data_IF_989427369066
#
_entry.id   IF_989427369066
#
_cell.length_a   1.000
_cell.length_b   1.000
_cell.length_c   1.000
_cell.angle_alpha   90.00
_cell.angle_beta   90.00
_cell.angle_gamma   90.00
#
_symmetry.space_group_name_H-M   'P 1'
#
loop_
_entity.id
_entity.type
_entity.pdbx_description
1 polymer ?
#
# COMPACT_ATOMS: atom_id res chain seq x y z
N UNK A 1 -19.99 -2.62 -2.73
CA UNK A 1 -19.50 -3.36 -3.18
C UNK A 1 -18.03 -2.03 -4.31
N UNK A 2 -18.26 -0.42 -4.42
CA UNK A 2 -17.23 0.10 -4.47
C UNK A 2 -15.97 -0.17 -3.66
N UNK A 3 -15.84 -0.64 -2.72
CA UNK A 3 -14.53 -0.75 -1.63
C UNK A 3 -13.86 -2.03 -1.77
N UNK A 4 -14.68 -3.45 -2.60
CA UNK A 4 -14.46 -4.05 -3.00
C UNK A 4 -13.67 -3.83 -4.38
N UNK A 5 -14.49 -3.39 -5.18
CA UNK A 5 -13.95 -2.63 -6.45
C UNK A 5 -12.43 -2.00 -6.28
N UNK A 6 -12.03 -1.23 -5.51
CA UNK A 6 -11.07 0.00 -5.45
C UNK A 6 -9.83 -1.09 -4.53
N UNK A 7 -10.19 -2.02 -3.55
CA UNK A 7 -9.42 -3.07 -3.09
C UNK A 7 -8.47 -4.01 -4.47
N UNK A 8 -9.39 -4.72 -5.58
CA UNK A 8 -9.17 -5.27 -6.14
C UNK A 8 -7.69 -4.62 -7.11
N UNK A 9 -8.69 -2.98 -7.57
CA UNK A 9 -7.77 -2.13 -8.34
C UNK A 9 -6.42 -1.93 -7.73
N UNK A 10 -6.59 -2.22 -6.36
CA UNK A 10 -5.36 -1.49 -5.37
C UNK A 10 -4.06 -2.69 -5.59
N UNK A 11 -4.89 -4.43 -5.74
CA UNK A 11 -4.50 -5.25 -5.75
C UNK A 11 -3.67 -5.19 -7.23
N UNK A 12 -4.37 -4.91 -8.20
CA UNK A 12 -3.72 -5.22 -9.81
C UNK A 12 -2.66 -4.25 -9.53
N UNK A 13 -2.59 -3.13 -9.16
CA UNK A 13 -1.38 -1.99 -9.38
C UNK A 13 0.05 -2.50 -8.29
N UNK A 14 -0.36 -3.28 -7.56
CA UNK A 14 0.72 -3.58 -6.90
C UNK A 14 1.53 -5.50 -7.96
N UNK A 15 0.72 -5.49 -8.17
CA UNK A 15 1.12 -6.96 -9.37
C UNK A 15 2.01 -5.93 -10.39
N UNK A 16 1.29 -4.54 -10.97
CA UNK A 16 2.58 -3.87 -12.15
C UNK A 16 3.16 -3.56 -10.82
N UNK A 17 3.49 -3.34 -10.23
CA UNK A 17 4.64 -2.90 -9.57
C UNK A 17 5.38 -3.81 -9.16
N UNK A 18 5.36 -5.02 -8.98
CA UNK A 18 6.13 -6.61 -9.06
C UNK A 18 6.58 -6.79 -10.31
N UNK A 19 6.19 -6.64 -11.27
CA UNK A 19 6.35 -6.42 -12.42
C UNK A 19 7.43 -5.54 -13.31
N UNK A 20 7.73 -4.72 -12.65
CA UNK A 20 8.55 -3.59 -12.61
C UNK A 20 9.86 -4.01 -11.86
N UNK A 21 9.62 -4.23 -11.05
CA UNK A 21 10.93 -4.47 -9.89
C UNK A 21 11.74 -5.86 -10.82
N UNK A 22 13.03 -5.51 -10.25
CA UNK A 22 14.24 -6.48 -10.85
C UNK A 22 13.90 -8.29 -10.31
N UNK A 23 13.94 -9.05 -10.75
CA UNK A 23 13.06 -10.45 -10.73
C UNK A 23 13.44 -10.99 -9.15
N UNK A 24 14.88 -10.59 -8.61
CA UNK A 24 16.19 -10.91 -7.22
C UNK A 24 15.12 -10.21 -6.24
N UNK A 25 14.13 -9.19 -6.88
CA UNK A 25 14.21 -8.19 -5.83
C UNK A 25 13.69 -8.80 -4.43
N UNK A 26 14.19 -8.78 -2.91
CA UNK A 26 13.63 -8.99 -1.93
C UNK A 26 12.13 -8.22 -1.84
N UNK A 27 12.05 -7.11 -1.86
CA UNK A 27 10.32 -6.26 -1.78
C UNK A 27 9.60 -7.02 -3.17
N UNK A 28 9.87 -7.71 -4.38
CA UNK A 28 9.08 -8.49 -5.01
C UNK A 28 8.25 -9.54 -4.09
N UNK A 29 9.27 -10.60 -3.20
CA UNK A 29 8.52 -11.58 -2.42
C UNK A 29 7.81 -10.97 -1.51
N UNK A 30 7.73 -9.79 -1.18
CA UNK A 30 6.66 -8.82 0.43
C UNK A 30 5.79 -8.09 -0.20
N UNK A 31 5.70 -8.06 -1.68
CA UNK A 31 4.80 -7.65 -2.48
C UNK A 31 3.93 -8.48 -2.47
N UNK A 32 4.02 -9.88 -3.44
CA UNK A 32 3.70 -11.01 -3.40
C UNK A 32 2.62 -11.61 -2.26
N UNK A 33 3.26 -11.43 -0.95
CA UNK A 33 3.02 -11.52 -0.09
C UNK A 33 1.04 -10.85 0.38
N UNK A 34 1.95 -9.63 0.30
CA UNK A 34 0.67 -8.72 0.45
C UNK A 34 -0.45 -9.00 -0.85
N UNK A 35 -0.30 -8.94 -2.14
CA UNK A 35 -1.43 -9.37 -2.96
C UNK A 35 -2.20 -10.59 -1.94
N UNK A 36 -1.60 -11.82 -1.76
CA UNK A 36 -2.66 -12.15 -1.14
C UNK A 36 -3.27 -11.75 0.11
N UNK A 37 -2.52 -10.84 1.35
CA UNK A 37 -3.41 -10.66 2.10
C UNK A 37 -4.78 -9.50 1.67
N UNK A 38 -4.47 -8.73 0.35
CA UNK A 38 -5.39 -8.10 -0.07
C UNK A 38 -6.78 -9.03 -0.96
N UNK A 39 -6.34 -9.89 -0.90
CA UNK A 39 -7.33 -11.04 -1.07
C UNK A 39 -8.33 -11.52 0.17
N UNK A 40 -7.21 -11.47 1.30
CA UNK A 40 -8.08 -11.71 2.61
C UNK A 40 -8.93 -10.20 2.97
N UNK A 41 -8.12 -9.04 3.00
CA UNK A 41 -8.81 -7.73 3.02
C UNK A 41 -10.15 -7.76 2.17
N UNK A 42 -10.09 -7.78 0.51
CA UNK A 42 -11.53 -8.39 0.20
C UNK A 42 -12.65 -8.99 0.46
N UNK A 43 -12.26 -10.19 1.14
CA UNK A 43 -13.22 -10.94 2.07
C UNK A 43 -13.49 -10.92 3.08
N UNK A 44 -12.88 -10.05 4.13
CA UNK A 44 -13.21 -9.60 4.85
C UNK A 44 -14.45 -8.07 4.79
N UNK A 45 -14.23 -7.26 4.63
CA UNK A 45 -15.05 -6.25 3.94
C UNK A 45 -16.24 -6.46 3.16
N UNK A 46 -15.96 -7.65 2.40
CA UNK A 46 -16.99 -8.55 1.71
C UNK A 46 -18.22 -9.21 2.46
N UNK A 47 -17.84 -9.30 3.49
CA UNK A 47 -18.50 -10.29 4.77
C UNK A 47 -19.03 -9.55 6.03
N UNK A 48 -19.94 -9.22 6.32
CA UNK A 48 -20.85 -8.76 7.46
C UNK A 48 -20.43 -9.65 8.41
N UNK A 49 -20.65 -8.37 10.02
CA UNK A 49 -20.85 -8.90 11.12
C UNK A 49 -22.53 -9.63 10.86
N UNK A 50 -21.79 -10.35 12.27
CA UNK A 50 -23.47 -10.60 12.38
C UNK A 50 -24.12 -11.64 11.88
N UNK A 51 -23.77 -12.18 10.54
CA UNK A 51 -24.46 -13.10 9.43
C UNK A 51 -23.77 -14.34 9.90
N UNK A 52 -24.72 -15.24 9.18
CA UNK A 52 -24.72 -16.82 9.16
C UNK A 52 -23.29 -17.29 8.53
N UNK A 53 -22.59 -16.45 7.75
CA UNK A 53 -21.37 -16.33 7.54
C UNK A 53 -20.12 -16.01 8.26
N UNK A 54 -20.68 -15.67 9.77
CA UNK A 54 -19.01 -14.68 10.41
C UNK A 54 -18.07 -15.82 10.81
N UNK A 55 -18.78 -17.40 11.07
CA UNK A 55 -18.07 -18.52 11.65
C UNK A 55 -16.91 -19.15 10.69
N UNK A 56 -17.13 -18.90 9.21
CA UNK A 56 -16.16 -19.16 8.05
C UNK A 56 -15.82 -17.47 7.44
N UNK A 57 -16.17 -16.47 8.20
CA UNK A 57 -15.54 -15.19 7.82
C UNK A 57 -13.41 -15.19 7.77
N UNK A 58 -13.24 -15.06 6.46
CA UNK A 58 -11.69 -14.89 6.53
C UNK A 58 -11.42 -13.14 6.53
N UNK A 59 -10.80 -12.93 7.90
CA UNK A 59 -10.23 -11.35 8.55
C UNK A 59 -9.20 -11.39 8.19
N UNK A 60 -8.84 -10.05 8.58
CA UNK A 60 -7.66 -9.45 8.75
C UNK A 60 -7.47 -9.36 10.15
N UNK A 61 -6.18 -10.20 10.74
CA UNK A 61 -5.24 -10.10 11.68
C UNK A 61 -4.56 -9.35 12.06
N UNK A 62 -4.40 -9.15 13.23
CA UNK A 62 -3.30 -8.26 13.79
C UNK A 62 -1.75 -8.59 13.29
N UNK A 63 -1.40 -9.50 13.22
CA UNK A 63 -0.16 -10.37 13.21
C UNK A 63 0.14 -9.77 11.31
N UNK A 64 -0.93 -9.73 10.74
CA UNK A 64 -0.55 -9.00 9.64
C UNK A 64 -0.50 -7.21 9.25
N UNK A 65 -1.24 -6.74 10.10
CA UNK A 65 -0.82 -5.25 10.53
C UNK A 65 0.75 -4.79 10.63
N UNK A 66 1.02 -5.44 12.03
CA UNK A 66 2.26 -5.83 12.98
C UNK A 66 3.48 -5.79 11.94
N UNK A 67 3.31 -6.88 10.93
CA UNK A 67 4.66 -7.05 9.65
C UNK A 67 4.44 -6.49 8.87
N UNK A 68 3.32 -5.50 8.57
CA UNK A 68 3.85 -3.78 7.48
C UNK A 68 4.48 -3.31 8.45
N UNK A 69 4.20 -2.81 9.66
CA UNK A 69 4.60 -2.32 10.40
C UNK A 69 6.39 -2.35 10.79
N UNK A 70 7.00 -4.00 10.98
CA UNK A 70 8.10 -4.40 10.75
C UNK A 70 8.50 -4.29 9.76
N UNK A 71 8.64 -4.35 8.11
CA UNK A 71 9.10 -4.19 7.28
C UNK A 71 9.19 -2.71 6.93
N UNK A 72 8.01 -1.79 7.08
CA UNK A 72 8.42 -0.15 7.31
C UNK A 72 9.81 0.10 7.96
N UNK A 73 9.35 0.03 9.39
CA UNK A 73 10.05 0.10 10.22
C UNK A 73 12.01 -0.44 9.43
N UNK A 74 12.17 -1.70 9.49
CA UNK A 74 13.27 -2.54 8.58
C UNK A 74 13.55 -1.48 7.25
N UNK A 75 12.78 -1.18 6.15
CA UNK A 75 13.16 0.02 5.14
C UNK A 75 13.70 1.13 5.43
N UNK A 76 12.80 1.46 6.68
CA UNK A 76 13.14 2.88 6.74
C UNK A 76 14.45 3.32 7.85
N UNK A 77 14.70 2.50 8.07
CA UNK A 77 15.84 2.25 9.38
C UNK A 77 17.70 2.76 8.44
N UNK A 78 17.10 2.28 7.25
CA UNK A 78 18.51 2.52 6.03
C UNK A 78 18.20 3.49 4.94
N UNK A 79 17.02 4.75 5.73
CA UNK A 79 16.20 6.06 4.87
C UNK A 79 17.27 7.41 5.56
N UNK A 80 17.61 7.94 4.35
CA UNK A 80 17.55 9.68 5.10
C UNK A 80 16.19 10.11 5.58
N UNK A 81 16.79 10.88 6.84
CA UNK A 81 15.24 11.83 6.57
C UNK A 81 14.94 12.75 5.28
N UNK A 82 13.60 12.86 5.14
CA UNK A 82 13.19 14.17 3.98
C UNK A 82 13.88 15.26 4.26
N UNK A 83 13.72 15.89 3.16
CA UNK A 83 14.05 17.60 3.18
C UNK A 83 12.92 18.27 2.74
N UNK A 84 12.46 17.26 1.53
CA UNK A 84 11.22 18.45 0.98
C UNK A 84 9.92 16.93 0.33
N UNK A 85 8.99 17.78 -0.29
CA UNK A 85 7.81 16.52 -0.66
C UNK A 85 8.65 15.82 -1.92
N UNK A 86 8.31 14.64 -2.30
CA UNK A 86 8.71 13.88 -3.18
C UNK A 86 8.38 13.55 -4.69
N UNK A 87 8.34 14.20 -5.65
CA UNK A 87 7.70 13.82 -6.48
C UNK A 87 7.59 12.41 -7.17
N UNK A 88 5.98 11.57 -7.46
CA UNK A 88 5.79 10.84 -7.73
C UNK A 88 6.68 9.76 -8.62
N UNK A 89 7.71 9.94 -9.10
CA UNK A 89 8.56 9.27 -10.42
C UNK A 89 9.92 8.79 -9.90
N UNK A 90 10.71 9.02 -10.82
CA UNK A 90 12.05 8.03 -11.11
C UNK A 90 12.48 7.16 -11.93
N UNK A 91 12.89 6.22 -11.22
CA UNK A 91 12.71 4.70 -12.67
C UNK A 91 11.45 4.28 -12.65
N UNK A 92 10.90 3.22 -13.76
CA UNK A 92 10.06 2.65 -13.67
C UNK A 92 9.46 1.46 -12.57
N UNK A 93 10.60 1.05 -11.75
CA UNK A 93 10.00 0.30 -10.57
C UNK A 93 9.47 1.37 -9.32
N UNK A 94 10.48 2.61 -9.18
CA UNK A 94 9.86 3.63 -8.04
C UNK A 94 8.71 4.62 -8.11
N UNK A 95 8.47 4.13 -9.87
CA UNK A 95 6.99 5.43 -10.38
C UNK A 95 5.67 4.22 -10.21
N UNK A 96 5.82 2.72 -10.55
CA UNK A 96 4.77 2.05 -10.21
C UNK A 96 4.16 1.79 -9.15
N UNK A 97 5.39 1.96 -7.95
CA UNK A 97 5.25 1.61 -6.54
C UNK A 97 4.55 2.74 -6.01
N UNK A 98 4.92 4.27 -6.52
CA UNK A 98 4.39 5.22 -5.86
C UNK A 98 2.40 5.92 -6.57
N UNK A 99 2.05 4.75 -7.54
CA UNK A 99 0.97 5.00 -8.53
C UNK A 99 0.56 3.60 -7.49
N UNK A 100 0.91 2.48 -7.54
CA UNK A 100 0.59 1.63 -6.42
C UNK A 100 0.26 2.22 -5.48
N UNK A 101 0.90 3.01 -4.44
CA UNK A 101 0.20 3.80 -3.04
C UNK A 101 -0.30 4.89 -3.50
N UNK A 102 -0.95 5.33 -4.44
CA UNK A 102 -1.76 6.43 -4.72
C UNK A 102 -3.40 5.95 -5.02
N UNK A 103 -3.12 4.25 -5.52
CA UNK A 103 -4.41 3.65 -5.58
C UNK A 103 -5.06 3.23 -4.39
N UNK A 104 -3.60 2.00 -3.49
CA UNK A 104 -4.18 1.89 -2.52
C UNK A 104 -4.85 2.98 -1.41
N UNK A 105 -4.43 4.34 -1.12
CA UNK A 105 -4.56 5.23 -1.01
C UNK A 105 -6.51 5.79 -1.09
N UNK A 106 -6.51 5.70 -2.05
CA UNK A 106 -8.84 5.44 -2.95
C UNK A 106 -8.72 4.50 -2.29
N UNK A 107 -8.54 2.76 -2.39
CA UNK A 107 -9.18 1.93 -1.48
C UNK A 107 -9.36 2.06 0.02
N UNK A 108 -8.27 2.75 0.53
CA UNK A 108 -8.70 3.07 2.01
C UNK A 108 -9.47 4.15 2.06
N UNK A 109 -9.89 5.31 1.19
CA UNK A 109 -10.99 6.15 1.24
C UNK A 109 -12.30 5.54 1.41
N UNK A 110 -12.33 4.46 0.58
CA UNK A 110 -13.41 3.68 0.05
C UNK A 110 -13.71 2.72 1.28
N UNK A 111 -12.63 2.24 1.87
CA UNK A 111 -13.07 0.89 3.11
C UNK A 111 -13.60 2.36 3.98
N UNK A 112 -12.82 3.39 4.66
CA UNK A 112 -13.43 4.21 5.51
C UNK A 112 -14.71 5.03 5.50
N UNK A 113 -15.00 4.81 4.09
CA UNK A 113 -16.53 5.27 3.52
C UNK A 113 -17.68 4.26 4.22
N UNK A 114 -17.13 3.08 3.77
CA UNK A 114 -18.08 1.93 4.32
C UNK A 114 -17.86 1.33 5.81
N UNK A 115 -17.31 1.93 6.25
CA UNK A 115 -17.03 1.70 7.69
C UNK A 115 -17.90 2.89 8.49
N UNK A 116 -18.64 3.60 7.72
CA UNK A 116 -19.23 4.90 8.31
C UNK A 116 -20.83 3.98 8.35
N UNK A 117 -20.82 3.27 7.21
CA UNK A 117 -22.31 2.94 6.95
C UNK A 117 -22.01 1.17 7.85
N UNK A 118 -21.54 0.21 7.69
CA UNK A 118 -21.31 -1.05 8.16
C UNK A 118 -20.46 -1.17 8.98
N UNK A 119 -20.51 -1.93 9.76
CA UNK A 119 -19.10 -2.62 10.19
C UNK A 119 -17.72 -3.47 9.92
N UNK A 120 -16.84 -3.04 10.08
CA UNK A 120 -15.47 -3.41 9.11
C UNK A 120 -14.37 -3.08 10.50
N UNK A 121 -13.45 -4.36 10.45
CA UNK A 121 -12.80 -5.11 11.20
C UNK A 121 -11.74 -3.65 11.63
N UNK A 122 -11.42 -3.30 12.90
CA UNK A 122 -10.38 -2.41 13.10
C UNK A 122 -9.14 -2.53 11.96
N UNK A 123 -8.65 -4.06 12.12
CA UNK A 123 -7.71 -4.83 11.89
C UNK A 123 -7.75 -4.18 10.01
N UNK A 124 -8.75 -4.63 9.21
CA UNK A 124 -8.74 -4.18 8.17
C UNK A 124 -8.48 -2.69 7.81
N UNK A 125 -8.88 -1.72 8.34
CA UNK A 125 -8.74 -0.61 8.57
C UNK A 125 -7.40 -0.33 8.91
N UNK A 126 -6.52 -0.77 9.17
CA UNK A 126 -5.35 -0.24 9.96
C UNK A 126 -4.60 -0.76 8.91
N UNK A 127 -4.67 -2.20 8.53
CA UNK A 127 -4.22 -2.76 7.58
C UNK A 127 -3.93 -1.87 6.04
N UNK A 128 -4.77 -1.43 5.13
CA UNK A 128 -5.30 -1.01 4.35
C UNK A 128 -4.32 0.43 4.10
N UNK A 129 -4.25 1.25 5.72
CA UNK A 129 -3.59 2.49 6.01
C UNK A 129 -2.31 2.24 6.10
N UNK A 130 -1.67 1.63 6.80
CA UNK A 130 -0.13 0.94 7.33
C UNK A 130 0.08 0.42 5.51
N UNK A 131 -0.41 0.17 4.56
CA UNK A 131 -0.55 -0.07 3.63
C UNK A 131 0.68 0.56 2.86
N UNK A 132 -0.34 1.84 2.83
CA UNK A 132 0.25 3.02 2.37
C UNK A 132 1.20 3.47 2.45
N UNK A 133 1.55 3.37 3.82
CA UNK A 133 2.80 3.88 4.48
C UNK A 133 4.08 2.70 3.57
N UNK A 134 3.74 1.66 3.82
CA UNK A 134 4.22 0.21 3.65
C UNK A 134 4.97 1.06 2.04
N UNK A 135 4.46 0.90 1.09
CA UNK A 135 4.13 1.81 -0.23
C UNK A 135 5.55 2.88 -0.33
N UNK A 136 5.05 3.55 0.07
CA UNK A 136 5.67 4.84 0.38
C UNK A 136 6.98 4.45 0.83
N UNK A 137 7.45 4.10 1.77
CA UNK A 137 9.17 3.89 2.26
C UNK A 137 9.77 2.93 1.22
N UNK A 138 9.13 1.79 0.92
CA UNK A 138 9.26 1.11 -0.54
C UNK A 138 9.57 1.53 -1.50
N UNK A 139 8.97 2.58 -2.22
CA UNK A 139 9.34 3.35 -3.35
C UNK A 139 10.59 4.54 -2.67
N UNK A 140 10.70 4.35 -1.82
CA UNK A 140 12.37 5.59 -1.51
C UNK A 140 13.53 4.05 -0.78
N UNK A 141 13.08 3.69 -0.61
CA UNK A 141 13.62 2.47 -0.59
C UNK A 141 14.58 1.95 -1.52
N UNK A 142 14.00 1.78 -2.42
CA UNK A 142 14.45 1.15 -3.97
C UNK A 142 15.04 2.15 -4.62
N UNK A 143 14.29 3.45 -4.44
CA UNK A 143 15.17 4.94 -5.11
C UNK A 143 16.28 5.06 -4.55
N UNK A 144 17.08 4.36 -3.14
CA UNK A 144 18.11 5.06 -2.41
C UNK A 144 19.03 4.35 -3.37
N UNK A 145 18.87 2.77 -3.24
CA UNK A 145 19.51 2.67 -4.47
C UNK A 145 20.06 2.88 -5.73
N UNK A 146 18.87 3.51 -6.32
CA UNK A 146 19.31 3.97 -7.54
C UNK A 146 19.71 5.54 -7.50
N UNK A 147 20.45 5.91 -6.64
CA UNK A 147 20.65 7.67 -6.66
C UNK A 147 19.41 8.65 -5.53
N UNK A 148 18.41 8.48 -5.36
CA UNK A 148 17.65 9.18 -4.07
C UNK A 148 16.45 9.46 -4.65
N UNK A 149 15.67 9.85 -4.01
CA UNK A 149 13.97 10.45 -4.59
C UNK A 149 14.70 12.03 -5.54
N UNK A 150 13.12 11.45 -6.22
CA UNK A 150 13.01 12.85 -6.83
C UNK A 150 12.44 14.18 -6.39
N UNK A 151 13.09 14.89 -5.58
CA UNK A 151 12.41 15.86 -4.92
C UNK A 151 11.90 17.30 -5.78
N UNK A 152 10.74 17.15 -4.94
CA UNK A 152 9.84 18.58 -5.17
C UNK A 152 10.56 20.18 -5.07
N UNK A 153 10.64 21.01 -6.24
CA UNK A 153 11.14 22.17 -6.25
C UNK A 153 10.37 23.31 -6.49
N UNK A 154 9.80 23.74 -5.40
CA UNK A 154 9.22 24.53 -5.36
C UNK A 154 9.14 26.01 -6.21
N UNK A 155 7.96 26.32 -7.09
CA UNK A 155 8.22 27.15 -7.83
C UNK A 155 9.03 27.20 -9.14
N UNK A 156 9.47 26.56 -9.04
CA UNK A 156 10.65 25.71 -10.15
C UNK A 156 10.43 26.39 -11.91
N UNK A 157 8.97 26.59 -12.25
CA UNK A 157 8.61 26.99 -13.14
C UNK A 157 7.98 28.03 -13.20
N UNK A 158 7.95 28.62 -12.11
CA UNK A 158 7.14 30.41 -11.98
C UNK A 158 7.67 31.19 -12.75
N UNK A 159 8.70 31.52 -13.55
CA UNK A 159 9.38 32.20 -13.77
C UNK A 159 9.72 32.04 -14.86
N UNK A 160 9.70 30.86 -15.73
CA UNK A 160 9.78 30.32 -17.09
C UNK A 160 8.78 30.77 -18.26
#
# INVERSE_FOLDING_TARGET
>A
MVAIGDVDEANSAIGVAIAALKSESPLAARLRMIQNEMFDLGADIATPFGTDFEEHALRIVPRQVSRIEEEIDAMNGDLAPLTSFILPGGSAEVASIHLARAIVRRAERSCAALAAEEQVSDAALAYINRLSDHLFVAARWVAAAEGGDVLWQPGATRNC
#
